data_IF_433792402311
#
_entry.id   IF_433792402311
#
_cell.length_a   1.000
_cell.length_b   1.000
_cell.length_c   1.000
_cell.angle_alpha   90.00
_cell.angle_beta   90.00
_cell.angle_gamma   90.00
#
_symmetry.space_group_name_H-M   'P 1'
#
loop_
_entity.id
_entity.type
_entity.pdbx_description
1 polymer ?
#
# COMPACT_ATOMS: atom_id res chain seq x y z
N UNK A 1 -8.25 -8.13 -26.19
CA UNK A 1 -9.10 -6.94 -25.98
C UNK A 1 -9.49 -7.03 -23.94
N UNK A 2 -8.73 -6.51 -22.96
CA UNK A 2 -9.31 -7.24 -21.82
C UNK A 2 -11.12 -7.23 -21.70
N UNK A 3 -11.90 -7.35 -20.59
CA UNK A 3 -13.01 -7.04 -20.31
C UNK A 3 -12.85 -5.91 -19.88
N UNK A 4 -14.20 -5.45 -19.18
CA UNK A 4 -14.31 -4.03 -18.47
C UNK A 4 -15.90 -4.32 -17.60
N UNK A 5 -15.83 -4.61 -16.24
CA UNK A 5 -16.32 -4.66 -15.17
C UNK A 5 -17.26 -3.20 -14.88
N UNK A 6 -18.08 -3.10 -14.36
CA UNK A 6 -18.31 -1.94 -13.89
C UNK A 6 -19.55 -1.86 -12.53
N UNK A 7 -18.72 -1.48 -11.68
CA UNK A 7 -19.58 -1.26 -10.17
C UNK A 7 -20.19 0.07 -10.12
N UNK A 8 -21.45 0.04 -9.09
CA UNK A 8 -22.19 0.96 -9.06
C UNK A 8 -22.91 0.78 -7.96
N UNK A 9 -22.76 0.79 -6.73
CA UNK A 9 -23.70 0.70 -5.19
C UNK A 9 -24.68 1.35 -5.19
N UNK A 10 -25.08 2.44 -5.67
CA UNK A 10 -26.39 2.59 -5.89
C UNK A 10 -27.57 2.03 -6.86
N UNK A 11 -26.91 2.30 -7.51
CA UNK A 11 -27.81 1.97 -9.10
C UNK A 11 -27.61 0.36 -9.94
N UNK A 12 -26.16 -0.34 -8.84
CA UNK A 12 -26.10 -1.49 -9.61
C UNK A 12 -27.27 -2.94 -9.02
N UNK A 13 -26.84 -4.16 -9.76
CA UNK A 13 -27.09 -5.54 -9.23
C UNK A 13 -26.36 -6.62 -9.50
N UNK A 14 -25.84 -7.52 -8.14
CA UNK A 14 -25.43 -8.55 -8.88
C UNK A 14 -25.75 -9.74 -8.97
N UNK A 15 -27.07 -9.57 -9.78
CA UNK A 15 -27.16 -10.62 -10.81
C UNK A 15 -27.54 -9.95 -12.47
N UNK A 16 -27.05 -8.86 -12.11
CA UNK A 16 -26.62 -8.17 -13.66
C UNK A 16 -24.58 -8.98 -14.31
N UNK A 17 -24.49 -8.84 -15.38
CA UNK A 17 -23.53 -9.41 -16.02
C UNK A 17 -22.08 -8.40 -15.68
N UNK A 18 -22.43 -7.27 -15.48
CA UNK A 18 -21.57 -6.08 -15.19
C UNK A 18 -20.50 -5.72 -16.25
N UNK A 19 -21.22 -5.91 -17.30
CA UNK A 19 -20.04 -5.54 -18.44
C UNK A 19 -20.59 -4.04 -19.47
N UNK A 20 -21.93 -3.51 -18.75
CA UNK A 20 -22.27 -2.39 -18.93
C UNK A 20 -22.26 -1.00 -17.80
N UNK A 21 -21.48 -0.09 -18.43
CA UNK A 21 -22.59 0.50 -17.23
C UNK A 21 -24.17 0.59 -16.80
N UNK A 22 -24.88 0.00 -17.31
CA UNK A 22 -26.05 0.66 -17.31
C UNK A 22 -26.73 -1.29 -16.99
N UNK A 23 -25.83 -2.03 -16.49
CA UNK A 23 -25.81 -3.72 -16.20
C UNK A 23 -24.56 -3.56 -15.36
N UNK A 24 -24.34 -2.71 -14.50
CA UNK A 24 -23.42 -2.67 -13.23
C UNK A 24 -23.93 -3.81 -11.76
N UNK A 25 -22.87 -4.89 -11.72
CA UNK A 25 -22.65 -4.89 -10.42
C UNK A 25 -23.30 -3.95 -9.14
N UNK A 26 -23.14 -4.77 -7.88
CA UNK A 26 -23.65 -3.91 -6.94
C UNK A 26 -22.15 -3.46 -5.98
N UNK A 27 -21.99 -5.03 -5.54
CA UNK A 27 -20.95 -4.92 -4.03
C UNK A 27 -19.61 -5.45 -4.27
N UNK A 28 -18.77 -4.76 -3.47
CA UNK A 28 -17.76 -5.81 -3.74
C UNK A 28 -17.44 -7.25 -3.41
N UNK A 29 -18.48 -7.92 -2.70
CA UNK A 29 -18.21 -9.34 -3.05
C UNK A 29 -18.26 -10.34 -4.37
N UNK A 30 -19.37 -9.55 -4.54
CA UNK A 30 -19.86 -10.12 -6.61
C UNK A 30 -18.29 -9.54 -6.75
N UNK A 31 -17.84 -8.29 -7.35
CA UNK A 31 -16.64 -8.01 -7.50
C UNK A 31 -15.28 -9.16 -7.05
N UNK A 32 -15.30 -9.38 -6.04
CA UNK A 32 -14.49 -10.38 -5.72
C UNK A 32 -14.49 -11.90 -6.09
N UNK A 33 -16.00 -12.18 -7.05
CA UNK A 33 -16.10 -13.24 -7.59
C UNK A 33 -15.58 -13.53 -9.03
N UNK A 34 -14.57 -12.58 -9.65
CA UNK A 34 -14.70 -12.04 -11.06
C UNK A 34 -12.96 -12.82 -10.48
N UNK A 35 -12.70 -13.62 -11.80
CA UNK A 35 -11.74 -14.12 -12.26
C UNK A 35 -11.44 -13.11 -13.52
N UNK A 36 -10.36 -12.10 -12.88
CA UNK A 36 -9.26 -10.99 -14.36
C UNK A 36 -8.39 -11.70 -14.72
N UNK A 37 -8.05 -11.50 -15.94
CA UNK A 37 -7.08 -11.52 -16.79
C UNK A 37 -6.85 -10.55 -17.35
N UNK A 38 -5.36 -10.45 -18.37
CA UNK A 38 -4.70 -9.93 -19.34
C UNK A 38 -5.63 -8.58 -19.60
N UNK A 39 -5.20 -7.35 -19.11
CA UNK A 39 -6.11 -6.20 -19.92
C UNK A 39 -7.28 -5.70 -19.21
N UNK A 40 -7.94 -7.03 -18.28
CA UNK A 40 -9.04 -6.66 -17.75
C UNK A 40 -9.39 -5.29 -17.04
N UNK A 41 -10.45 -4.94 -16.65
CA UNK A 41 -10.73 -3.15 -15.64
C UNK A 41 -12.15 -4.07 -14.91
N UNK A 42 -11.79 -3.10 -13.63
CA UNK A 42 -13.04 -3.36 -12.77
C UNK A 42 -13.13 -1.68 -12.41
N UNK A 43 -14.20 -1.02 -12.79
CA UNK A 43 -14.54 0.52 -12.90
C UNK A 43 -15.31 0.52 -11.92
N UNK A 44 -15.06 1.15 -10.72
CA UNK A 44 -16.24 1.82 -9.33
C UNK A 44 -16.61 3.17 -10.22
N UNK A 45 -17.85 3.38 -9.96
CA UNK A 45 -18.27 4.41 -10.20
C UNK A 45 -18.34 5.66 -9.26
N UNK A 46 -18.06 6.68 -9.61
CA UNK A 46 -17.72 8.09 -9.34
C UNK A 46 -18.59 8.49 -8.56
N UNK A 47 -18.75 8.98 -7.16
CA UNK A 47 -19.66 9.76 -5.85
C UNK A 47 -20.49 8.31 -5.36
N UNK A 48 -20.03 6.38 -5.49
CA UNK A 48 -20.07 5.73 -5.00
C UNK A 48 -19.51 5.71 -3.65
N UNK A 49 -19.70 4.75 -2.47
CA UNK A 49 -19.04 4.18 -1.44
C UNK A 49 -19.44 2.81 -1.26
N UNK A 50 -18.33 1.85 -0.81
CA UNK A 50 -18.40 0.68 -0.56
C UNK A 50 -18.02 0.52 0.72
N UNK A 51 -18.33 -0.43 1.22
CA UNK A 51 -18.03 -1.22 2.49
C UNK A 51 -17.02 -2.51 2.81
N UNK A 52 -16.30 -3.09 3.01
CA UNK A 52 -15.79 -4.15 2.64
C UNK A 52 -14.64 -4.21 2.12
N UNK A 53 -14.01 -5.64 2.09
CA UNK A 53 -12.38 -5.54 1.38
C UNK A 53 -12.75 -5.91 -0.08
N UNK A 54 -12.46 -5.18 -1.03
CA UNK A 54 -12.32 -5.46 -2.55
C UNK A 54 -10.92 -6.53 -2.65
N UNK A 55 -11.18 -7.80 -2.71
CA UNK A 55 -10.27 -8.50 -3.54
C UNK A 55 -9.96 -9.47 -4.19
N UNK A 56 -9.15 -8.93 -5.31
CA UNK A 56 -9.44 -9.33 -6.65
C UNK A 56 -8.97 -10.24 -7.19
N UNK A 57 -9.26 -11.09 -7.64
CA UNK A 57 -8.89 -12.15 -8.55
C UNK A 57 -8.04 -12.75 -9.20
N UNK A 58 -6.42 -13.68 -9.93
CA UNK A 58 -6.55 -13.20 -11.33
C UNK A 58 -5.05 -12.35 -11.38
N UNK A 59 -4.53 -12.88 -12.47
CA UNK A 59 -2.95 -12.20 -12.77
C UNK A 59 -3.58 -11.14 -14.38
N UNK A 60 -2.79 -10.11 -14.25
CA UNK A 60 -2.83 -9.26 -15.62
C UNK A 60 -1.22 -10.32 -16.08
N UNK A 61 -0.82 -9.36 -17.44
CA UNK A 61 0.42 -9.63 -17.89
C UNK A 61 1.51 -8.35 -17.94
N UNK A 62 2.78 -8.49 -18.09
CA UNK A 62 3.31 -7.52 -18.29
C UNK A 62 3.12 -6.51 -19.41
N UNK A 63 2.95 -6.95 -20.50
CA UNK A 63 1.91 -5.73 -21.61
C UNK A 63 0.67 -5.25 -21.01
N UNK A 64 -0.07 -6.12 -20.43
CA UNK A 64 -1.81 -5.89 -20.05
C UNK A 64 -1.99 -5.78 -18.88
N UNK A 65 -1.57 -4.88 -17.85
CA UNK A 65 -2.36 -5.18 -16.48
C UNK A 65 -3.49 -5.06 -16.18
N UNK A 66 -3.74 -5.72 -15.83
CA UNK A 66 -5.40 -5.81 -14.58
C UNK A 66 -5.75 -4.35 -14.06
N UNK A 67 -6.67 -3.87 -13.95
CA UNK A 67 -6.94 -2.79 -13.32
C UNK A 67 -8.11 -2.69 -12.31
N UNK A 68 -8.08 -2.06 -11.61
CA UNK A 68 -9.05 -0.91 -10.44
C UNK A 68 -8.95 0.28 -10.76
N UNK A 69 -10.04 1.00 -11.35
CA UNK A 69 -9.99 2.39 -11.61
C UNK A 69 -11.68 2.87 -11.73
N UNK A 70 -11.84 4.07 -12.00
CA UNK A 70 -12.89 4.77 -12.14
C UNK A 70 -13.74 5.29 -13.39
N UNK A 71 -14.99 5.07 -13.27
CA UNK A 71 -16.10 5.79 -14.08
C UNK A 71 -17.16 6.97 -13.99
N UNK A 72 -17.63 7.56 -14.94
CA UNK A 72 -18.41 8.63 -14.27
C UNK A 72 -18.11 9.56 -14.07
N UNK A 73 -18.58 10.94 -13.67
CA UNK A 73 -18.67 12.23 -13.39
C UNK A 73 -18.42 12.04 -12.17
N UNK A 74 -17.81 12.91 -11.00
CA UNK A 74 -18.30 13.44 -9.42
C UNK A 74 -17.06 12.69 -8.73
N UNK A 75 -17.00 12.62 -7.47
CA UNK A 75 -15.87 12.99 -6.25
C UNK A 75 -15.48 11.13 -6.64
N UNK A 76 -14.50 10.63 -6.59
CA UNK A 76 -13.39 9.50 -6.19
C UNK A 76 -14.67 8.53 -5.77
N UNK A 77 -15.05 7.47 -6.35
CA UNK A 77 -15.43 6.46 -5.47
C UNK A 77 -14.35 6.11 -4.28
N UNK A 78 -15.14 5.56 -3.20
CA UNK A 78 -14.58 5.52 -1.91
C UNK A 78 -14.97 3.89 -1.34
N UNK A 79 -13.80 3.00 -1.08
CA UNK A 79 -13.84 2.04 -0.36
C UNK A 79 -13.62 2.16 1.09
N UNK A 80 -14.59 2.00 2.24
CA UNK A 80 -14.12 1.93 3.52
C UNK A 80 -13.65 0.39 3.82
N UNK A 81 -12.53 -0.19 3.92
CA UNK A 81 -12.58 -1.39 4.66
C UNK A 81 -13.61 -1.72 5.95
N UNK A 82 -14.05 -0.87 6.67
CA UNK A 82 -15.10 -0.75 7.84
C UNK A 82 -14.37 -1.96 8.79
N UNK A 83 -13.20 -1.71 8.75
CA UNK A 83 -12.88 -2.80 9.81
C UNK A 83 -11.92 -4.01 9.66
N UNK A 84 -12.36 -4.32 8.10
CA UNK A 84 -11.46 -5.51 7.57
C UNK A 84 -10.03 -4.91 7.63
N UNK A 85 -9.14 -6.49 7.63
CA UNK A 85 -7.69 -6.73 7.28
C UNK A 85 -7.38 -5.41 6.36
N UNK A 86 -7.78 -5.57 4.92
CA UNK A 86 -7.67 -4.17 4.10
C UNK A 86 -8.83 -3.50 3.65
N UNK A 87 -8.58 -2.43 2.77
CA UNK A 87 -9.81 -2.03 2.32
C UNK A 87 -9.72 -2.73 0.72
N UNK A 88 -8.26 -3.08 0.49
CA UNK A 88 -8.33 -3.51 -0.86
C UNK A 88 -7.08 -4.09 -0.54
N UNK A 89 -7.14 -5.48 -0.50
CA UNK A 89 -6.18 -6.77 -0.77
C UNK A 89 -5.86 -7.04 -1.78
N UNK A 90 -4.63 -7.17 -2.56
CA UNK A 90 -3.95 -8.21 -3.52
C UNK A 90 -3.12 -9.20 -3.50
N UNK A 91 -4.12 -9.82 -3.26
CA UNK A 91 -3.15 -11.03 -2.50
C UNK A 91 -2.73 -12.54 -3.47
N UNK A 92 -1.36 -12.02 -3.59
CA UNK A 92 -0.84 -13.48 -4.29
C UNK A 92 -0.83 -13.07 -5.79
N UNK A 93 -1.76 -11.48 -6.34
CA UNK A 93 -1.93 -11.47 -7.91
C UNK A 93 -0.38 -10.51 -8.03
N UNK A 94 -0.71 -10.74 -10.06
CA UNK A 94 0.50 -9.49 -10.45
C UNK A 94 -0.37 -9.14 -11.16
N UNK A 95 0.92 -7.60 -12.10
CA UNK A 95 0.62 -6.78 -12.97
C UNK A 95 -1.01 -6.41 -12.75
N UNK A 96 -1.21 -5.75 -11.71
CA UNK A 96 -2.59 -5.10 -11.47
C UNK A 96 -1.86 -3.47 -11.12
N UNK A 97 -2.63 -2.47 -11.73
CA UNK A 97 -2.96 -0.93 -11.53
C UNK A 97 -4.53 -0.59 -10.50
N UNK A 98 -3.79 -0.14 -9.42
CA UNK A 98 -5.33 0.72 -8.43
C UNK A 98 -4.91 2.28 -8.68
N UNK A 99 -5.60 2.99 -9.09
CA UNK A 99 -5.36 4.18 -9.03
C UNK A 99 -7.50 4.88 -9.23
N UNK A 100 -6.81 6.57 -8.94
CA UNK A 100 -7.98 7.30 -8.67
C UNK A 100 -9.07 6.99 -7.56
N UNK A 101 -8.83 6.32 -6.64
CA UNK A 101 -9.70 6.09 -5.61
C UNK A 101 -9.81 6.93 -4.23
N UNK A 102 -10.59 7.00 -3.56
CA UNK A 102 -10.61 7.08 -1.93
C UNK A 102 -10.67 6.06 -1.47
N UNK A 103 -9.94 5.82 -0.28
CA UNK A 103 -9.42 4.61 0.37
C UNK A 103 -9.33 4.50 1.91
N UNK A 104 -10.21 4.33 3.26
CA UNK A 104 -9.65 4.48 4.11
C UNK A 104 -10.58 3.13 5.18
N UNK A 105 -10.38 3.23 6.41
CA UNK A 105 -10.52 1.33 6.95
C UNK A 105 -10.69 2.18 8.53
N UNK A 106 -11.80 2.22 8.94
CA UNK A 106 -12.38 3.02 10.39
C UNK A 106 -12.26 1.56 10.66
N UNK A 107 -12.21 1.73 12.29
CA UNK A 107 -12.73 0.85 13.14
C UNK A 107 -12.48 1.28 14.72
N UNK A 108 -13.23 1.05 15.69
CA UNK A 108 -12.96 1.04 16.65
C UNK A 108 -11.87 -0.07 17.60
N UNK A 109 -11.61 -0.80 17.19
CA UNK A 109 -10.85 -1.74 17.22
C UNK A 109 -9.90 -1.85 17.05
N UNK A 110 -8.78 -2.09 18.04
CA UNK A 110 -7.63 -1.94 17.69
C UNK A 110 -6.67 -3.35 17.43
N UNK A 111 -6.52 -3.72 15.85
CA UNK A 111 -5.63 -4.81 15.32
C UNK A 111 -4.88 -4.05 14.35
N UNK A 112 -4.18 -4.97 13.76
CA UNK A 112 -3.27 -4.79 12.21
C UNK A 112 -4.32 -4.66 10.96
N UNK A 113 -3.98 -3.66 10.39
CA UNK A 113 -5.26 -3.41 9.75
C UNK A 113 -4.09 -1.97 8.96
N UNK A 114 -4.89 -2.07 7.37
CA UNK A 114 -4.68 -1.46 6.14
C UNK A 114 -5.46 -0.72 5.20
N UNK A 115 -4.92 0.44 4.33
CA UNK A 115 -5.91 0.97 3.93
C UNK A 115 -5.84 -0.11 2.44
N UNK A 116 -4.28 -0.18 1.71
CA UNK A 116 -4.05 -0.79 0.45
C UNK A 116 -2.91 -2.03 0.97
N UNK A 117 -3.59 -3.64 0.90
CA UNK A 117 -1.89 -4.84 1.02
C UNK A 117 -1.95 -5.07 -0.44
N UNK A 118 -0.58 -5.11 -0.47
CA UNK A 118 -0.06 -6.16 -1.38
C UNK A 118 0.22 -6.88 -0.43
N UNK A 119 0.45 -8.44 -0.87
CA UNK A 119 0.63 -9.66 -0.26
C UNK A 119 1.12 -10.64 -1.27
N UNK A 120 2.58 -10.47 -1.49
CA UNK A 120 3.11 -11.28 -2.60
C UNK A 120 2.72 -13.06 -2.20
N UNK A 121 3.11 -13.47 -3.74
CA UNK A 121 2.80 -14.91 -3.66
C UNK A 121 3.90 -16.05 -2.77
N UNK A 122 3.06 -16.89 -2.29
CA UNK A 122 3.63 -17.91 -0.93
C UNK A 122 5.06 -18.45 -2.14
N UNK A 123 4.64 -18.16 -3.67
CA UNK A 123 6.39 -18.91 -4.26
C UNK A 123 6.19 -18.33 -5.31
N UNK A 124 7.68 -17.88 -6.14
CA UNK A 124 7.78 -17.04 -7.12
C UNK A 124 7.40 -16.11 -7.21
N UNK A 125 7.40 -15.44 -8.28
CA UNK A 125 8.22 -13.06 -8.51
C UNK A 125 6.53 -12.62 -8.18
N UNK A 126 5.96 -12.16 -7.26
CA UNK A 126 5.22 -11.00 -7.71
C UNK A 126 5.09 -9.90 -8.12
N UNK A 127 5.05 -9.70 -9.36
CA UNK A 127 5.72 -8.54 -10.54
C UNK A 127 4.59 -7.27 -10.50
N UNK A 128 5.04 -6.22 -10.90
CA UNK A 128 4.15 -5.81 -11.85
C UNK A 128 3.24 -4.57 -11.09
N UNK A 129 3.06 -4.07 -9.59
CA UNK A 129 1.88 -3.73 -9.32
C UNK A 129 2.31 -2.01 -8.76
N UNK A 130 0.88 -1.09 -9.45
CA UNK A 130 1.28 0.35 -9.50
C UNK A 130 -0.13 0.43 -8.48
N UNK A 131 0.31 1.17 -8.01
CA UNK A 131 -0.88 2.11 -6.74
C UNK A 131 -0.28 3.70 -7.14
N UNK A 132 -1.65 4.34 -8.12
CA UNK A 132 -1.24 5.58 -8.11
C UNK A 132 -2.24 6.58 -8.09
N UNK A 133 -2.51 7.59 -7.85
CA UNK A 133 -3.66 8.87 -7.57
C UNK A 133 -4.57 8.74 -7.00
N UNK A 134 -4.29 7.70 -5.88
CA UNK A 134 -5.29 7.39 -4.57
C UNK A 134 -5.12 8.16 -3.60
N UNK A 135 -6.16 8.78 -3.30
CA UNK A 135 -6.26 9.26 -1.93
C UNK A 135 -6.60 8.23 -0.60
N UNK A 136 -5.71 8.36 0.73
CA UNK A 136 -5.92 6.66 1.42
C UNK A 136 -6.13 7.79 2.65
N UNK A 137 -6.95 7.75 3.57
CA UNK A 137 -7.32 8.89 4.95
C UNK A 137 -7.69 7.34 5.85
N UNK A 138 -7.47 8.16 7.13
CA UNK A 138 -8.22 7.11 8.25
C UNK A 138 -8.46 5.62 8.39
N UNK A 139 -6.87 5.29 8.72
CA UNK A 139 -6.73 3.95 8.26
C UNK A 139 -6.73 3.79 9.92
N UNK A 140 -7.09 3.09 10.91
CA UNK A 140 -7.06 3.11 11.92
C UNK A 140 -6.31 1.71 12.66
N UNK A 141 -5.38 1.75 12.04
CA UNK A 141 -4.43 0.11 12.33
C UNK A 141 -4.05 1.07 13.41
N UNK A 142 -3.16 -0.08 14.49
CA UNK A 142 -2.29 -0.26 15.54
C UNK A 142 -0.82 -0.59 14.58
N UNK A 143 -0.26 0.35 15.94
CA UNK A 143 1.22 0.51 15.84
C UNK A 143 2.10 0.17 17.22
N UNK A 144 1.49 -0.84 17.90
CA UNK A 144 2.03 -1.46 19.46
C UNK A 144 3.32 -1.77 19.01
N UNK A 145 4.47 -1.85 19.99
CA UNK A 145 6.11 -1.94 20.47
C UNK A 145 5.71 -2.48 21.64
N UNK A 146 4.74 -3.01 22.26
CA UNK A 146 4.66 -4.07 23.15
C UNK A 146 5.07 -5.25 23.33
N UNK A 147 6.34 -5.75 24.00
CA UNK A 147 7.10 -7.50 24.14
C UNK A 147 5.66 -8.31 24.40
N UNK A 148 5.48 -9.36 23.88
CA UNK A 148 6.87 -9.66 22.95
C UNK A 148 5.96 -9.41 21.63
N UNK A 149 5.38 -8.65 21.65
CA UNK A 149 4.92 -8.13 20.22
C UNK A 149 5.45 -7.03 19.36
N UNK A 150 6.61 -6.70 19.02
CA UNK A 150 7.65 -5.91 18.21
C UNK A 150 6.38 -5.94 16.80
N UNK A 151 6.14 -6.70 16.62
CA UNK A 151 4.99 -7.03 15.09
C UNK A 151 4.45 -6.42 14.65
N UNK A 152 2.84 -5.33 15.79
CA UNK A 152 2.03 -4.68 14.74
C UNK A 152 2.39 -3.44 13.70
N UNK A 153 3.65 -3.16 14.72
CA UNK A 153 4.18 -1.77 14.00
C UNK A 153 5.33 -1.95 12.55
N UNK A 154 5.52 -3.62 12.65
CA UNK A 154 6.04 -3.90 11.36
C UNK A 154 4.82 -4.32 9.98
N UNK A 155 3.49 -4.93 10.63
CA UNK A 155 2.83 -5.22 9.63
C UNK A 155 1.40 -4.60 9.39
N UNK A 156 1.99 -3.01 9.04
CA UNK A 156 0.69 -2.07 9.09
C UNK A 156 0.94 -1.38 8.07
N UNK A 157 0.24 -0.43 7.10
CA UNK A 157 0.39 1.06 6.57
C UNK A 157 -0.79 1.06 5.90
N UNK A 158 -0.85 2.49 5.18
CA UNK A 158 -1.91 2.86 5.07
C UNK A 158 -1.95 2.49 3.39
N UNK A 159 -0.37 2.04 3.14
CA UNK A 159 -0.13 1.45 1.73
C UNK A 159 0.99 0.07 2.20
N UNK A 160 0.56 -0.91 2.77
CA UNK A 160 1.45 -1.73 2.77
C UNK A 160 1.97 -2.92 1.85
N UNK A 161 2.91 -3.58 1.73
CA UNK A 161 3.29 -4.58 0.92
C UNK A 161 4.18 -5.79 1.99
N UNK A 162 3.57 -6.37 1.64
CA UNK A 162 4.38 -7.83 2.62
C UNK A 162 4.56 -9.06 1.38
N UNK A 163 5.87 -9.83 2.37
CA UNK A 163 5.94 -10.72 1.64
C UNK A 163 6.19 -12.00 3.02
N UNK A 164 5.80 -12.78 2.55
CA UNK A 164 4.83 -13.93 3.55
C UNK A 164 6.42 -14.89 4.04
N UNK A 165 7.35 -15.07 3.05
CA UNK A 165 8.49 -15.24 3.50
C UNK A 165 9.20 -16.29 2.50
N UNK A 166 10.25 -16.68 2.16
CA UNK A 166 10.79 -16.93 1.11
C UNK A 166 11.08 -18.65 0.99
N UNK A 167 10.54 -19.61 0.14
CA UNK A 167 11.07 -21.09 0.35
C UNK A 167 11.90 -21.12 -0.81
N UNK A 168 12.22 -20.03 -2.05
CA UNK A 168 13.91 -20.03 -2.66
C UNK A 168 13.89 -18.78 -3.05
N UNK A 169 15.27 -18.63 -3.37
CA UNK A 169 16.08 -17.78 -3.98
C UNK A 169 15.49 -16.49 -5.16
N UNK A 170 14.27 -17.37 -5.51
CA UNK A 170 13.14 -16.84 -6.49
C UNK A 170 12.20 -16.22 -6.37
N UNK A 171 11.73 -16.31 -5.03
CA UNK A 171 10.62 -15.83 -4.80
C UNK A 171 11.02 -14.16 -4.33
N UNK A 172 10.24 -13.50 -4.73
CA UNK A 172 10.73 -11.62 -4.26
C UNK A 172 9.40 -10.92 -4.93
N UNK A 173 9.34 -9.62 -4.55
CA UNK A 173 8.60 -8.71 -5.27
C UNK A 173 9.81 -7.94 -6.45
N UNK A 174 8.92 -7.84 -7.62
CA UNK A 174 9.57 -7.26 -8.83
C UNK A 174 8.76 -5.84 -9.27
N UNK A 175 9.06 -5.28 -9.82
CA UNK A 175 8.46 -3.89 -10.37
C UNK A 175 7.14 -3.47 -9.14
N UNK A 176 6.78 -2.60 -8.30
CA UNK A 176 6.19 -2.43 -7.39
C UNK A 176 6.65 -0.53 -7.38
N UNK A 177 5.10 -0.15 -7.78
CA UNK A 177 5.39 1.12 -7.79
C UNK A 177 4.34 1.92 -6.98
N UNK A 178 4.58 2.99 -6.08
CA UNK A 178 3.64 3.26 -5.55
C UNK A 178 4.03 4.85 -5.44
N UNK A 179 2.92 5.67 -6.37
CA UNK A 179 3.13 6.88 -6.87
C UNK A 179 2.15 7.99 -6.69
N UNK A 180 2.75 9.21 -6.60
CA UNK A 180 1.21 10.57 -6.65
C UNK A 180 0.18 10.35 -5.86
N UNK A 181 0.18 8.99 -4.75
CA UNK A 181 -0.85 9.45 -3.57
C UNK A 181 -1.08 10.33 -2.61
N UNK A 182 -1.53 10.37 -2.37
CA UNK A 182 -2.24 11.45 -0.89
C UNK A 182 -2.54 10.62 0.36
N UNK A 183 -1.76 10.45 0.92
CA UNK A 183 -2.15 9.76 2.30
C UNK A 183 -2.05 10.59 3.71
N UNK A 184 -3.23 10.44 4.44
CA UNK A 184 -2.99 11.49 5.54
C UNK A 184 -4.44 10.80 6.37
N UNK A 185 -3.63 11.55 7.25
CA UNK A 185 -4.91 11.15 9.20
C UNK A 185 -4.88 9.69 9.09
N UNK A 186 -3.72 9.07 8.88
CA UNK A 186 -3.83 7.45 9.15
C UNK A 186 -2.78 7.12 10.39
N UNK A 187 -3.53 5.98 11.17
CA UNK A 187 -2.68 5.80 12.75
C UNK A 187 -1.82 4.97 12.28
N UNK A 188 -1.62 4.56 11.58
CA UNK A 188 -0.70 3.50 10.81
C UNK A 188 0.83 4.03 10.50
N UNK A 189 1.66 3.50 9.75
CA UNK A 189 2.58 4.05 8.66
C UNK A 189 2.05 4.70 7.29
N UNK A 190 2.87 5.36 6.67
CA UNK A 190 1.97 5.86 5.64
C UNK A 190 2.62 4.92 4.64
N UNK A 191 3.33 4.42 4.09
CA UNK A 191 4.01 3.57 3.20
C UNK A 191 4.94 2.93 3.78
N UNK A 192 5.06 1.55 3.75
CA UNK A 192 5.60 0.30 4.45
C UNK A 192 5.86 -0.79 2.94
N UNK A 193 7.21 -0.99 2.84
CA UNK A 193 7.28 -2.39 1.88
C UNK A 193 8.50 -2.70 3.04
N UNK A 194 8.20 -4.20 3.24
CA UNK A 194 8.63 -4.82 4.71
C UNK A 194 8.54 -6.29 4.27
N UNK A 195 9.38 -7.42 4.90
CA UNK A 195 9.27 -8.58 5.01
C UNK A 195 9.20 -8.91 6.23
N UNK A 196 8.32 -9.68 6.72
CA UNK A 196 7.99 -10.18 8.20
C UNK A 196 9.13 -10.85 8.87
N UNK A 197 9.68 -11.73 7.75
CA UNK A 197 11.01 -12.70 8.64
C UNK A 197 12.08 -12.13 8.33
N UNK A 198 13.53 -12.45 9.29
CA UNK A 198 14.77 -12.49 8.65
C UNK A 198 15.20 -11.04 7.96
N UNK A 199 14.67 -9.89 8.00
CA UNK A 199 15.02 -8.87 6.94
C UNK A 199 15.98 -8.13 7.11
N UNK A 200 17.15 -8.31 7.95
CA UNK A 200 17.96 -7.91 8.32
C UNK A 200 19.14 -8.63 6.91
N UNK A 201 19.34 -10.10 6.75
CA UNK A 201 20.23 -10.45 5.60
C UNK A 201 19.32 -10.82 4.66
N UNK A 202 17.75 -10.73 4.14
CA UNK A 202 17.72 -11.08 3.01
C UNK A 202 17.15 -9.54 2.03
N UNK A 203 17.67 -9.40 1.48
CA UNK A 203 18.12 -8.24 0.25
C UNK A 203 17.64 -8.95 -0.92
N UNK A 204 16.20 -8.95 -1.54
CA UNK A 204 15.71 -9.45 -2.71
C UNK A 204 15.13 -8.85 -3.63
N UNK A 205 13.89 -7.97 -3.11
CA UNK A 205 13.41 -7.21 -3.78
C UNK A 205 13.95 -6.32 -4.53
N UNK A 206 13.37 -6.26 -6.09
CA UNK A 206 13.43 -5.48 -7.16
C UNK A 206 13.13 -4.32 -7.81
N UNK A 207 13.19 -3.47 -8.11
CA UNK A 207 12.57 -2.23 -8.90
C UNK A 207 11.23 -2.16 -8.12
N UNK A 208 11.98 -1.58 -6.74
CA UNK A 208 10.70 -0.89 -5.90
C UNK A 208 10.81 0.76 -6.27
N UNK A 209 9.74 1.40 -6.41
CA UNK A 209 10.03 2.89 -6.76
C UNK A 209 8.36 3.57 -5.66
N UNK A 210 9.00 4.18 -4.92
CA UNK A 210 7.91 4.99 -4.24
C UNK A 210 8.05 7.02 -4.37
N UNK A 211 7.31 7.22 -5.19
CA UNK A 211 7.89 9.00 -5.83
C UNK A 211 6.35 9.42 -5.92
N UNK A 212 6.56 10.89 -5.45
CA UNK A 212 5.31 11.76 -5.83
C UNK A 212 4.61 11.85 -4.82
N UNK A 213 4.95 10.95 -3.89
CA UNK A 213 3.59 10.68 -2.51
C UNK A 213 3.99 11.89 -1.82
N UNK A 214 2.69 12.60 -1.17
CA UNK A 214 2.42 13.23 -0.34
C UNK A 214 1.65 12.15 0.90
N UNK A 215 2.61 12.82 2.09
CA UNK A 215 2.56 11.57 3.14
C UNK A 215 2.10 12.88 4.30
N UNK A 216 0.96 12.75 5.50
CA UNK A 216 0.99 13.95 6.54
C UNK A 216 0.22 13.02 7.38
N UNK A 217 0.50 13.15 8.88
CA UNK A 217 -0.23 12.81 10.00
C UNK A 217 -0.34 11.70 10.05
N UNK A 218 0.92 10.81 10.17
CA UNK A 218 0.98 9.65 10.26
C UNK A 218 1.03 9.49 11.85
N UNK A 219 0.51 8.03 12.04
CA UNK A 219 0.67 7.21 13.56
C UNK A 219 2.00 6.79 13.78
N UNK A 220 2.77 6.32 12.94
CA UNK A 220 4.15 5.67 12.72
C UNK A 220 4.99 6.97 11.55
N UNK A 221 5.74 6.09 10.94
CA UNK A 221 6.28 6.63 9.77
C UNK A 221 6.10 6.93 8.90
N UNK A 222 6.74 7.83 8.05
CA UNK A 222 6.21 7.94 6.87
C UNK A 222 6.22 7.15 5.52
N UNK A 223 7.74 6.93 5.16
CA UNK A 223 7.70 5.94 4.51
C UNK A 223 9.06 5.00 4.95
N UNK A 224 8.87 3.47 4.48
CA UNK A 224 9.53 2.45 4.96
C UNK A 224 10.31 1.87 3.94
N UNK A 225 11.28 1.19 3.19
CA UNK A 225 11.47 0.52 2.31
C UNK A 225 12.57 -0.31 2.93
N UNK A 226 12.41 -1.35 2.87
CA UNK A 226 13.17 -2.91 3.10
C UNK A 226 13.50 -3.92 2.54
N UNK A 227 14.74 -4.81 2.59
CA UNK A 227 14.78 -6.07 1.52
C UNK A 227 14.82 -6.07 0.38
N UNK A 228 15.39 -4.76 -0.22
CA UNK A 228 15.13 -3.71 -1.60
C UNK A 228 16.79 -3.92 -2.13
N UNK A 229 16.83 -4.68 -3.47
CA UNK A 229 18.32 -3.99 -4.35
C UNK A 229 17.82 -2.64 -4.89
N UNK A 230 18.46 -1.86 -5.22
CA UNK A 230 18.26 -0.55 -5.84
C UNK A 230 17.03 0.60 -5.63
N UNK A 231 16.58 0.11 -4.37
CA UNK A 231 14.84 0.73 -4.33
C UNK A 231 14.94 2.47 -4.36
N UNK A 232 14.12 2.65 -5.59
CA UNK A 232 14.15 4.60 -5.39
C UNK A 232 13.05 5.06 -4.83
N UNK A 233 13.29 6.16 -4.00
CA UNK A 233 12.47 6.73 -2.78
C UNK A 233 12.84 8.63 -3.73
N UNK A 234 11.96 8.50 -4.38
CA UNK A 234 11.58 9.81 -4.89
C UNK A 234 10.68 10.68 -5.28
N UNK A 235 11.32 12.40 -5.02
CA UNK A 235 10.40 13.28 -4.60
C UNK A 235 9.12 12.87 -3.83
N UNK A 236 8.98 12.58 -2.99
CA UNK A 236 7.93 12.46 -1.79
C UNK A 236 7.95 13.51 -1.20
N UNK A 237 7.11 13.74 -0.39
CA UNK A 237 6.79 14.86 0.74
C UNK A 237 6.34 14.26 1.97
N UNK A 238 6.62 14.46 2.95
CA UNK A 238 6.41 13.70 4.29
C UNK A 238 6.73 14.77 5.44
N UNK A 239 4.88 15.02 6.04
CA UNK A 239 5.16 15.98 7.04
C UNK A 239 4.30 15.27 8.25
N UNK A 240 4.85 15.69 9.36
CA UNK A 240 4.14 15.30 10.70
C UNK A 240 3.70 13.40 10.89
N UNK A 241 4.93 12.57 10.34
CA UNK A 241 5.41 11.40 10.88
C UNK A 241 5.18 11.58 12.27
N UNK A 242 4.47 10.66 12.56
CA UNK A 242 4.32 10.22 14.30
C UNK A 242 2.96 10.98 14.70
N UNK A 243 2.57 12.02 14.36
CA UNK A 243 1.97 12.95 14.79
C UNK A 243 0.36 12.41 15.57
N UNK A 244 -0.22 11.48 14.87
CA UNK A 244 -0.91 10.46 15.49
C UNK A 244 -1.09 9.30 16.15
N UNK A 245 0.42 9.29 16.66
CA UNK A 245 0.63 8.27 17.27
C UNK A 245 0.54 8.38 18.82
N UNK A 246 0.28 7.73 19.83
CA UNK A 246 0.14 7.52 20.92
C UNK A 246 1.24 7.10 21.59
N UNK A 247 0.90 6.90 23.35
CA UNK A 247 2.35 6.58 24.02
C UNK A 247 1.98 5.21 24.03
N UNK A 248 1.11 4.49 24.31
CA UNK A 248 0.82 2.82 23.61
C UNK A 248 1.67 2.37 22.40
N UNK A 249 1.34 3.56 21.41
CA UNK A 249 2.35 2.61 20.01
C UNK A 249 3.41 2.89 19.64
N UNK A 250 4.14 3.04 18.95
CA UNK A 250 5.62 2.93 17.99
C UNK A 250 6.06 4.08 18.95
N UNK A 251 7.32 3.97 19.58
CA UNK A 251 8.19 4.84 19.51
C UNK A 251 9.27 5.19 18.72
N UNK A 252 9.53 4.42 17.80
CA UNK A 252 10.36 4.72 16.67
C UNK A 252 9.38 5.41 15.61
N UNK A 253 10.23 6.56 15.50
CA UNK A 253 9.83 7.18 14.06
C UNK A 253 10.66 7.73 13.39
N UNK A 254 10.61 7.59 11.66
CA UNK A 254 11.42 8.25 10.84
C UNK A 254 10.52 8.91 10.13
N UNK A 255 11.19 10.04 9.39
CA UNK A 255 10.52 10.24 8.01
C UNK A 255 10.31 9.57 7.16
N UNK A 256 11.55 9.31 6.58
CA UNK A 256 11.49 8.56 4.96
C UNK A 256 13.03 7.56 5.62
N UNK A 257 12.72 5.77 5.96
CA UNK A 257 13.93 5.38 5.84
C UNK A 257 14.10 3.93 5.24
N UNK A 258 15.33 3.89 5.25
CA UNK A 258 15.72 2.34 4.38
C UNK A 258 16.28 1.51 5.96
N UNK A 259 15.94 0.19 5.15
CA UNK A 259 17.12 -0.91 6.38
C UNK A 259 17.11 -1.76 5.17
N UNK A 260 17.96 -2.98 5.75
CA UNK A 260 18.05 -4.18 4.87
C UNK A 260 17.96 -3.82 3.11
N UNK A 261 18.35 -3.04 2.24
CA UNK A 261 18.73 -2.38 1.05
C UNK A 261 19.90 -2.79 0.87
N UNK A 262 20.37 -2.78 -0.28
CA UNK A 262 21.32 -2.46 -1.60
C UNK A 262 21.49 -1.50 -2.24
N UNK A 263 22.50 -0.45 -2.27
CA UNK A 263 22.13 0.88 -3.32
C UNK A 263 21.01 1.32 -3.44
N UNK A 264 20.52 1.65 -2.28
CA UNK A 264 19.39 2.69 -1.84
C UNK A 264 19.67 3.98 -2.76
N UNK A 265 18.74 4.88 -3.22
CA UNK A 265 18.43 5.97 -4.16
C UNK A 265 17.31 6.85 -3.03
N UNK A 266 17.69 8.24 -1.88
CA UNK A 266 17.05 8.92 -1.82
C UNK A 266 17.05 10.07 -2.05
N UNK A 267 16.22 10.51 -2.83
CA UNK A 267 16.39 11.82 -3.33
C UNK A 267 14.77 12.75 -3.50
N UNK A 268 15.37 14.19 -3.69
CA UNK A 268 14.29 15.14 -4.19
C UNK A 268 13.46 15.08 -3.05
N UNK A 269 13.24 14.51 -1.88
CA UNK A 269 11.88 14.24 -0.83
C UNK A 269 12.60 15.62 0.11
N UNK A 270 11.24 15.56 0.44
CA UNK A 270 10.55 16.82 1.28
C UNK A 270 9.63 16.32 2.69
N UNK A 271 11.00 16.36 3.86
CA UNK A 271 10.82 15.90 5.30
C UNK A 271 10.69 16.56 6.18
N UNK A 272 9.54 17.15 7.09
CA UNK A 272 9.08 18.15 8.18
C UNK A 272 8.09 17.60 9.57
N UNK A 273 8.60 18.04 10.49
CA UNK A 273 7.91 17.81 11.84
C UNK A 273 7.72 16.11 12.10
N UNK A 274 8.60 15.75 11.85
CA UNK A 274 8.67 14.46 12.35
C UNK A 274 8.70 14.43 13.80
N UNK A 275 7.98 13.44 14.34
CA UNK A 275 7.74 13.60 15.75
C UNK A 275 8.62 12.98 16.53
N UNK A 276 8.93 13.66 17.76
CA UNK A 276 10.46 12.97 18.44
C UNK A 276 9.91 12.49 19.42
N UNK A 277 10.12 11.11 19.83
CA UNK A 277 9.45 10.01 20.84
C UNK A 277 10.78 9.27 21.27
N UNK A 278 10.46 9.23 22.38
CA UNK A 278 12.14 8.77 23.40
C UNK A 278 13.62 9.47 22.71
N UNK A 279 14.18 8.68 22.14
CA UNK A 279 15.67 8.87 20.88
C UNK A 279 15.26 9.19 19.76
N UNK A 280 14.42 8.77 18.90
CA UNK A 280 14.02 8.91 17.96
C UNK A 280 13.13 9.63 17.18
N UNK A 281 13.08 10.18 16.11
CA UNK A 281 12.48 11.49 15.26
C UNK A 281 13.06 12.00 14.24
N UNK A 282 13.92 11.41 13.47
CA UNK A 282 15.04 11.67 12.37
C UNK A 282 13.73 11.87 11.16
N UNK A 283 14.74 12.80 10.50
CA UNK A 283 13.76 13.37 9.06
C UNK A 283 14.31 12.24 8.02
N UNK A 284 15.21 11.65 8.17
CA UNK A 284 15.97 10.43 7.36
C UNK A 284 16.71 9.49 7.64
N UNK A 285 16.44 8.36 7.48
CA UNK A 285 17.32 7.35 8.25
C UNK A 285 17.98 6.08 7.37
N UNK A 286 19.10 5.32 7.65
CA UNK A 286 19.57 4.07 7.25
C UNK A 286 19.91 3.30 8.45
N UNK A 287 19.04 2.07 8.27
CA UNK A 287 19.11 1.44 9.36
C UNK A 287 19.58 -0.44 8.91
N UNK A 288 19.97 -0.90 10.32
CA UNK A 288 20.29 -2.21 9.73
C UNK A 288 20.07 -3.21 8.78
N UNK A 289 21.17 -3.53 7.93
CA UNK A 289 21.23 -4.74 6.43
C UNK A 289 21.67 -3.87 5.97
N UNK A 290 21.83 -2.58 5.46
CA UNK A 290 22.15 -1.91 4.38
C UNK A 290 23.50 -1.98 3.53
N UNK A 291 23.15 -2.12 2.93
CA UNK A 291 24.58 -2.91 1.90
C UNK A 291 24.63 -1.59 0.87
N UNK A 292 26.16 -1.70 0.54
CA UNK A 292 26.77 -1.21 -0.93
C UNK A 292 26.46 0.40 -0.83
N UNK A 293 25.62 1.10 -1.60
CA UNK A 293 26.26 2.72 -1.47
C UNK A 293 24.43 3.34 -1.69
N UNK A 294 24.48 3.58 -0.02
CA UNK A 294 22.62 4.51 0.30
C UNK A 294 23.27 5.97 -0.13
N UNK A 295 22.98 6.10 -0.95
CA UNK A 295 22.75 7.47 -1.33
C UNK A 295 21.30 8.43 -0.74
N UNK A 296 21.31 9.68 -0.04
CA UNK A 296 20.64 10.57 0.04
C UNK A 296 21.33 12.23 -0.95
N UNK A 297 20.49 12.51 -1.75
CA UNK A 297 20.89 13.57 -2.14
C UNK A 297 19.61 14.50 -2.96
N UNK A 298 19.47 16.17 -2.86
CA UNK A 298 18.45 16.95 -2.90
C UNK A 298 17.34 16.83 -1.75
N UNK A 299 17.62 16.28 -0.85
CA UNK A 299 16.35 16.32 -0.15
C UNK A 299 16.26 17.45 0.81
#
# INVERSE_FOLDING_TARGET
MGRIFYLDAVNGNDENSGITPDAALKSLEAANQILFGAGDKLLLKCGCEWKGMLCPHGDGDRFQFAQIGTYGDGEAPLIDGNGAYAAILLDGVSYWKVKGLCICNHSSERCVRQGICISAKSEGITAGIEISDCEIFEVDGENRRAMPVYQSMYWNGAVYVTFPGRTSAQDHLHDIIISNNYIHDVRTSGIRVNQQEDFINDIHHTHVVVRGNRIERTGSDGIIVANCISPLIDSNICFDAGALGTLEDTQLIAGIWVCATRDALIQRNEVARTRMFENDGTAFDTDWGTAGTTVFQYN
#
